data_IF_242932991755
#
_entry.id   IF_242932991755
#
_cell.length_a   1.000
_cell.length_b   1.000
_cell.length_c   1.000
_cell.angle_alpha   90.00
_cell.angle_beta   90.00
_cell.angle_gamma   90.00
#
_symmetry.space_group_name_H-M   'P 1'
#
loop_
_entity.id
_entity.type
_entity.pdbx_description
1 polymer ?
#
# COMPACT_ATOMS: atom_id res chain seq x y z
N UNK A 1 -35.24 -23.22 -62.23
CA UNK A 1 -34.98 -22.17 -62.00
C UNK A 1 -34.57 -21.55 -60.38
N UNK A 2 -34.91 -22.86 -59.28
CA UNK A 2 -34.62 -22.52 -57.91
C UNK A 2 -33.14 -22.89 -57.71
N UNK A 3 -32.12 -23.72 -58.44
CA UNK A 3 -30.89 -23.59 -58.28
C UNK A 3 -30.13 -22.64 -58.63
N UNK A 4 -30.67 -21.80 -59.53
CA UNK A 4 -29.67 -20.52 -60.32
C UNK A 4 -29.80 -19.36 -59.55
N UNK A 5 -31.25 -19.48 -58.72
CA UNK A 5 -31.39 -18.61 -57.75
C UNK A 5 -30.86 -18.42 -56.45
N UNK A 6 -30.42 -19.89 -56.30
CA UNK A 6 -29.52 -20.33 -54.86
C UNK A 6 -28.16 -19.81 -55.12
N UNK A 7 -27.43 -20.11 -56.54
CA UNK A 7 -26.50 -19.65 -56.47
C UNK A 7 -26.06 -18.10 -56.60
N UNK A 8 -26.79 -17.48 -57.03
CA UNK A 8 -26.74 -16.02 -56.85
C UNK A 8 -26.68 -15.73 -55.73
N UNK A 9 -27.69 -16.36 -54.32
CA UNK A 9 -27.75 -15.45 -53.24
C UNK A 9 -26.53 -16.18 -52.81
N UNK A 10 -25.93 -17.74 -52.47
CA UNK A 10 -25.12 -17.91 -51.86
C UNK A 10 -23.57 -17.27 -52.20
N UNK A 11 -23.30 -16.55 -53.68
CA UNK A 11 -22.47 -15.48 -54.07
C UNK A 11 -22.49 -14.15 -52.99
N UNK A 12 -23.78 -13.85 -53.33
CA UNK A 12 -23.97 -12.72 -52.02
C UNK A 12 -23.64 -12.63 -50.99
N UNK A 13 -24.50 -13.91 -50.21
CA UNK A 13 -23.59 -13.97 -49.16
C UNK A 13 -22.34 -14.39 -48.76
N UNK A 14 -21.96 -15.18 -49.52
CA UNK A 14 -20.13 -15.53 -49.66
C UNK A 14 -19.58 -13.62 -49.62
N UNK A 15 -20.04 -13.31 -50.35
CA UNK A 15 -18.99 -11.26 -50.05
C UNK A 15 -19.65 -11.08 -49.49
N UNK A 16 -20.62 -10.37 -48.60
CA UNK A 16 -20.75 -10.13 -48.03
C UNK A 16 -20.08 -10.51 -46.38
N UNK A 17 -20.15 -11.97 -46.07
CA UNK A 17 -19.39 -12.38 -45.04
C UNK A 17 -17.58 -12.59 -45.16
N UNK A 18 -17.24 -12.03 -46.32
CA UNK A 18 -15.67 -12.04 -46.76
C UNK A 18 -15.44 -10.44 -46.45
N UNK A 19 -16.32 -9.67 -47.35
CA UNK A 19 -16.36 -8.33 -47.02
C UNK A 19 -16.41 -7.58 -45.38
N UNK A 20 -17.12 -8.34 -44.93
CA UNK A 20 -17.05 -8.20 -42.77
C UNK A 20 -16.11 -8.64 -42.16
N UNK A 21 -15.62 -10.15 -42.75
CA UNK A 21 -14.24 -10.60 -42.19
C UNK A 21 -12.83 -9.53 -42.64
N UNK A 22 -12.85 -9.35 -43.75
CA UNK A 22 -12.11 -8.06 -43.94
C UNK A 22 -11.67 -7.46 -43.56
N UNK A 23 -12.61 -6.49 -42.65
CA UNK A 23 -13.08 -5.13 -42.24
C UNK A 23 -12.51 -5.74 -40.62
N UNK A 24 -13.13 -7.27 -40.08
CA UNK A 24 -12.83 -7.28 -38.97
C UNK A 24 -11.11 -7.92 -38.84
N UNK A 25 -10.52 -8.23 -39.49
CA UNK A 25 -9.33 -8.44 -39.70
C UNK A 25 -7.98 -7.07 -39.69
N UNK A 26 -8.49 -6.25 -40.66
CA UNK A 26 -7.52 -4.92 -40.50
C UNK A 26 -8.45 -4.34 -39.60
N UNK A 27 -8.93 -3.73 -39.16
CA UNK A 27 -9.48 -2.68 -38.05
C UNK A 27 -8.75 -3.02 -36.72
N UNK A 28 -7.93 -1.79 -36.49
CA UNK A 28 -7.23 -1.76 -35.44
C UNK A 28 -8.02 -1.19 -34.07
N UNK A 29 -7.70 -2.01 -32.98
CA UNK A 29 -8.26 -1.26 -31.55
C UNK A 29 -8.08 0.31 -31.22
N UNK A 30 -8.30 1.33 -30.69
CA UNK A 30 -8.28 2.66 -30.48
C UNK A 30 -7.58 2.07 -29.23
N UNK A 31 -6.18 2.86 -29.07
CA UNK A 31 -5.42 2.85 -27.89
C UNK A 31 -5.53 4.49 -27.25
N UNK A 32 -5.20 3.96 -26.05
CA UNK A 32 -4.94 5.49 -25.12
C UNK A 32 -3.62 5.78 -24.93
N UNK A 33 -3.17 6.91 -25.35
CA UNK A 33 -1.66 6.75 -25.34
C UNK A 33 -1.56 8.35 -24.53
N UNK A 34 0.10 8.71 -24.29
CA UNK A 34 0.79 9.76 -23.70
C UNK A 34 1.38 10.33 -24.93
N UNK A 35 1.77 11.69 -24.61
CA UNK A 35 2.38 12.95 -25.88
C UNK A 35 4.02 12.11 -26.15
N UNK A 36 4.40 11.72 -26.88
CA UNK A 36 5.39 11.23 -27.66
C UNK A 36 5.29 9.95 -27.71
N UNK A 37 4.40 8.89 -27.55
CA UNK A 37 3.75 8.03 -28.20
C UNK A 37 3.64 8.11 -29.62
N UNK A 38 3.87 7.11 -30.38
CA UNK A 38 3.28 6.81 -31.87
C UNK A 38 2.10 6.96 -31.48
N UNK A 39 0.93 7.01 -32.19
CA UNK A 39 -0.23 7.83 -31.96
C UNK A 39 -1.50 7.84 -33.46
N UNK A 40 -1.80 7.26 -33.34
CA UNK A 40 -2.70 7.07 -34.70
C UNK A 40 -3.63 7.56 -34.56
N UNK A 41 -4.84 8.74 -35.54
CA UNK A 41 -5.84 9.14 -35.01
C UNK A 41 -7.06 8.37 -35.05
N UNK A 42 -6.94 7.02 -34.73
CA UNK A 42 -8.30 6.23 -34.17
C UNK A 42 -7.67 6.14 -32.65
N UNK A 43 -6.49 6.62 -32.13
CA UNK A 43 -6.31 6.53 -30.51
C UNK A 43 -7.07 7.93 -29.80
N UNK A 44 -6.60 7.57 -28.96
CA UNK A 44 -6.52 8.79 -27.90
C UNK A 44 -5.37 9.49 -26.85
N UNK A 45 -5.50 10.73 -27.27
CA UNK A 45 -4.53 11.23 -26.26
C UNK A 45 -4.43 11.78 -24.80
N UNK A 46 -3.76 11.22 -24.13
CA UNK A 46 -4.01 11.80 -22.30
C UNK A 46 -2.64 13.04 -22.45
N UNK A 47 -2.90 14.31 -22.71
CA UNK A 47 -1.95 15.42 -22.78
C UNK A 47 -1.20 15.43 -21.82
N UNK A 48 -1.71 15.27 -20.44
CA UNK A 48 -0.63 15.48 -19.72
C UNK A 48 -0.45 13.70 -18.86
N UNK A 49 -0.83 13.15 -19.37
CA UNK A 49 -0.52 11.23 -18.92
C UNK A 49 1.40 11.18 -18.90
N UNK A 50 1.37 10.64 -18.01
CA UNK A 50 2.55 10.33 -17.82
C UNK A 50 3.08 8.56 -18.29
N UNK A 51 4.20 8.28 -18.85
CA UNK A 51 4.07 6.36 -19.07
C UNK A 51 5.08 5.72 -18.14
N UNK A 52 4.91 4.92 -17.02
CA UNK A 52 6.06 4.50 -16.09
C UNK A 52 6.11 2.99 -16.19
N UNK A 53 7.36 2.72 -16.34
CA UNK A 53 7.33 1.46 -16.75
C UNK A 53 7.60 0.87 -14.74
N UNK A 54 7.49 -0.71 -14.45
CA UNK A 54 7.81 -1.33 -12.89
C UNK A 54 9.22 -0.82 -12.84
N UNK A 55 9.03 -0.30 -11.24
CA UNK A 55 10.51 0.44 -10.88
C UNK A 55 10.51 1.80 -11.22
N UNK A 56 10.08 2.25 -12.28
CA UNK A 56 10.14 3.74 -12.44
C UNK A 56 10.21 4.82 -11.36
N UNK A 57 10.61 5.54 -10.78
CA UNK A 57 10.20 6.94 -9.73
C UNK A 57 10.14 8.43 -10.57
N UNK A 58 9.36 9.25 -9.99
CA UNK A 58 9.03 10.32 -10.32
C UNK A 58 9.05 11.28 -8.58
N UNK A 59 8.72 12.60 -9.14
CA UNK A 59 8.33 13.46 -7.63
C UNK A 59 6.85 14.19 -8.47
N UNK A 60 6.47 14.59 -7.23
CA UNK A 60 5.26 15.33 -6.77
C UNK A 60 5.14 16.18 -5.40
N UNK A 61 4.79 16.96 -5.24
CA UNK A 61 4.64 17.32 -4.37
C UNK A 61 5.81 17.52 -3.56
N UNK A 62 7.69 17.40 -3.63
CA UNK A 62 8.19 17.36 -3.36
C UNK A 62 8.86 15.76 -2.89
N UNK A 63 7.72 14.79 -3.22
CA UNK A 63 8.01 13.45 -2.59
C UNK A 63 8.19 12.77 -3.78
N UNK A 64 9.55 11.75 -3.57
CA UNK A 64 9.76 11.13 -5.10
C UNK A 64 8.90 9.50 -4.49
N UNK A 65 8.33 8.77 -5.59
CA UNK A 65 7.19 7.77 -5.30
C UNK A 65 8.08 6.97 -6.81
N UNK A 66 8.25 5.86 -6.13
CA UNK A 66 8.47 4.32 -6.60
C UNK A 66 6.99 3.66 -7.16
N UNK A 67 7.11 3.46 -8.55
CA UNK A 67 6.17 3.09 -9.45
C UNK A 67 6.53 1.22 -9.09
N UNK A 68 5.30 0.69 -8.59
CA UNK A 68 5.52 -1.01 -8.40
C UNK A 68 4.27 -1.14 -9.75
N UNK A 69 4.40 -2.42 -10.31
CA UNK A 69 3.59 -2.78 -11.18
C UNK A 69 3.28 -4.47 -10.90
N UNK A 70 2.42 -5.41 -10.67
CA UNK A 70 2.14 -6.44 -11.01
C UNK A 70 0.94 -6.63 -11.39
N UNK A 71 0.91 -8.13 -11.68
CA UNK A 71 -0.34 -8.90 -12.58
C UNK A 71 -1.01 -9.78 -11.16
N UNK A 72 -2.46 -9.38 -11.09
CA UNK A 72 -2.54 -10.42 -10.49
C UNK A 72 -4.35 -11.53 -10.89
N UNK A 73 -4.23 -12.57 -10.32
CA UNK A 73 -5.67 -13.00 -10.58
C UNK A 73 -6.71 -12.14 -10.53
N UNK A 74 -7.62 -12.28 -11.54
CA UNK A 74 -8.56 -11.64 -10.93
C UNK A 74 -10.08 -12.58 -10.17
N UNK A 75 -10.32 -12.40 -8.80
CA UNK A 75 -10.91 -13.82 -7.90
C UNK A 75 -12.37 -13.96 -8.55
N UNK A 76 -12.44 -14.52 -9.81
CA UNK A 76 -13.81 -15.20 -10.24
C UNK A 76 -14.35 -15.84 -9.66
N UNK A 77 -15.23 -15.90 -8.93
CA UNK A 77 -16.28 -16.88 -8.71
C UNK A 77 -17.27 -17.33 -9.45
N UNK A 78 -17.12 -18.82 -9.66
CA UNK A 78 -18.06 -19.23 -10.68
C UNK A 78 -17.17 -19.46 -12.06
N UNK A 79 -16.19 -20.52 -12.37
CA UNK A 79 -15.94 -21.85 -13.19
C UNK A 79 -15.90 -21.27 -14.29
N UNK A 80 -15.25 -19.82 -14.69
CA UNK A 80 -14.97 -19.22 -16.30
C UNK A 80 -13.35 -18.74 -15.81
N UNK A 81 -12.43 -18.92 -16.34
CA UNK A 81 -11.03 -18.80 -16.01
C UNK A 81 -10.31 -17.40 -15.62
N UNK A 82 -10.14 -17.72 -14.64
CA UNK A 82 -9.35 -16.26 -13.50
C UNK A 82 -8.57 -15.36 -15.18
N UNK A 83 -8.64 -14.82 -15.53
CA UNK A 83 -7.73 -13.65 -16.19
C UNK A 83 -6.77 -13.35 -14.75
N UNK A 84 -5.52 -12.67 -15.50
CA UNK A 84 -4.47 -12.09 -14.60
C UNK A 84 -4.94 -10.06 -15.37
N UNK A 85 -4.82 -9.90 -14.20
CA UNK A 85 -5.12 -8.18 -14.31
C UNK A 85 -4.29 -7.11 -13.56
N UNK A 86 -3.98 -6.45 -14.39
CA UNK A 86 -2.51 -5.35 -13.90
C UNK A 86 -2.80 -4.51 -12.75
N UNK A 87 -2.15 -4.48 -12.01
CA UNK A 87 -2.25 -3.69 -10.13
C UNK A 87 -1.00 -3.40 -10.25
N UNK A 88 -1.38 -2.24 -9.32
CA UNK A 88 0.22 -1.39 -9.10
C UNK A 88 -0.42 -0.21 -7.75
N UNK A 89 1.03 0.14 -7.37
CA UNK A 89 1.13 0.97 -5.85
C UNK A 89 2.68 1.76 -6.34
N UNK A 90 1.94 3.17 -5.77
CA UNK A 90 3.03 3.96 -4.98
C UNK A 90 3.56 4.09 -4.25
N UNK A 91 4.71 3.47 -3.98
CA UNK A 91 5.71 3.23 -2.66
C UNK A 91 7.02 4.40 -2.37
N UNK A 92 6.72 5.03 -1.67
CA UNK A 92 7.24 6.56 -1.01
C UNK A 92 7.91 6.40 0.55
N UNK A 93 8.96 7.15 0.71
CA UNK A 93 9.14 7.02 2.03
C UNK A 93 8.78 8.52 2.84
N UNK A 94 7.53 8.42 3.59
CA UNK A 94 7.09 9.36 4.20
C UNK A 94 8.37 9.90 5.66
N UNK A 95 8.63 10.94 5.79
CA UNK A 95 9.68 11.37 6.40
C UNK A 95 9.07 12.45 7.63
N UNK A 96 9.65 12.69 8.81
CA UNK A 96 9.00 13.59 10.07
C UNK A 96 7.83 12.96 10.53
N UNK A 97 7.43 12.06 10.70
CA UNK A 97 6.60 11.02 11.17
C UNK A 97 6.66 10.99 12.60
N UNK A 98 5.95 11.95 13.43
CA UNK A 98 5.63 12.05 14.66
C UNK A 98 5.16 11.15 15.68
N UNK A 99 6.04 10.61 16.13
CA UNK A 99 6.34 9.54 17.31
C UNK A 99 6.11 9.56 18.27
N UNK A 100 5.38 9.37 19.51
CA UNK A 100 5.18 10.09 21.16
C UNK A 100 5.16 8.47 22.14
N UNK A 101 5.82 8.68 23.02
CA UNK A 101 5.71 7.94 23.90
C UNK A 101 5.62 8.79 25.73
N UNK A 102 4.93 7.88 26.42
CA UNK A 102 4.61 7.95 27.25
C UNK A 102 5.84 8.06 28.82
N UNK A 103 5.56 8.29 29.86
CA UNK A 103 6.38 7.85 30.87
C UNK A 103 5.17 8.82 32.24
N UNK A 104 4.22 7.86 32.91
CA UNK A 104 3.43 8.22 33.53
C UNK A 104 3.84 8.35 35.67
N UNK A 105 3.37 9.27 36.15
CA UNK A 105 4.47 9.88 37.42
C UNK A 105 4.26 8.41 38.45
N UNK A 106 5.09 8.01 38.84
CA UNK A 106 5.43 6.67 39.77
C UNK A 106 5.02 5.53 38.91
N UNK A 107 5.19 5.43 37.67
CA UNK A 107 5.64 4.33 36.50
C UNK A 107 7.17 3.69 36.71
N UNK A 108 7.18 2.32 36.62
CA UNK A 108 8.93 1.96 36.47
C UNK A 108 8.77 2.22 35.25
N UNK A 109 10.09 2.31 34.64
CA UNK A 109 10.50 2.47 33.03
C UNK A 109 12.45 1.83 33.01
N UNK A 110 12.09 1.33 32.23
CA UNK A 110 13.83 0.98 31.06
C UNK A 110 14.51 2.13 30.58
N UNK A 111 15.91 2.50 30.85
CA UNK A 111 16.58 3.45 30.71
C UNK A 111 17.85 2.83 30.84
N UNK A 112 18.58 2.90 29.50
CA UNK A 112 20.21 2.22 29.43
C UNK A 112 20.17 1.17 29.73
N UNK A 113 19.10 0.11 30.12
CA UNK A 113 19.22 -1.32 30.82
C UNK A 113 18.70 -1.23 31.77
N UNK A 114 18.70 -0.10 32.82
CA UNK A 114 18.20 0.09 33.54
C UNK A 114 16.74 0.36 34.58
N UNK A 115 16.17 -0.52 35.32
CA UNK A 115 15.19 0.19 36.01
C UNK A 115 14.86 1.12 36.76
N UNK A 116 13.92 2.58 36.38
CA UNK A 116 13.87 3.37 37.23
C UNK A 116 12.48 3.94 37.68
N UNK A 117 12.29 4.37 38.59
CA UNK A 117 11.15 4.84 38.94
C UNK A 117 10.56 6.31 39.02
N UNK A 118 9.69 6.86 37.65
CA UNK A 118 9.49 7.97 37.30
C UNK A 118 8.93 8.75 38.61
N UNK A 119 9.26 10.10 38.75
CA UNK A 119 8.88 10.87 39.32
C UNK A 119 8.96 12.67 38.69
N UNK A 120 7.13 13.08 38.61
CA UNK A 120 7.03 14.08 37.73
C UNK A 120 6.82 15.25 39.15
N UNK A 121 7.46 16.61 38.71
CA UNK A 121 7.08 17.74 39.30
C UNK A 121 6.92 18.81 37.82
N UNK A 122 5.41 18.70 38.18
CA UNK A 122 5.27 20.36 37.29
C UNK A 122 5.43 21.65 37.70
N UNK A 123 5.46 21.59 39.13
CA UNK A 123 5.49 23.23 39.71
C UNK A 123 6.47 23.56 39.62
N UNK A 124 7.91 22.42 39.47
CA UNK A 124 9.11 23.04 39.25
C UNK A 124 9.71 23.85 38.23
N UNK A 125 10.41 25.06 38.51
CA UNK A 125 10.96 25.84 37.44
C UNK A 125 12.13 25.81 36.82
N UNK A 126 11.96 24.69 35.76
CA UNK A 126 11.13 24.56 35.14
C UNK A 126 10.47 23.20 35.39
N UNK A 127 9.80 22.35 34.70
CA UNK A 127 9.20 21.01 35.33
C UNK A 127 9.90 20.22 34.97
N UNK A 128 9.87 19.16 35.54
CA UNK A 128 11.02 18.27 35.62
C UNK A 128 10.53 16.68 36.08
N UNK A 129 10.97 15.99 34.90
CA UNK A 129 11.03 14.16 35.46
C UNK A 129 12.40 13.43 35.80
N UNK A 130 12.18 13.14 37.37
CA UNK A 130 13.59 12.49 37.39
C UNK A 130 13.41 10.77 37.71
N UNK A 131 14.28 10.18 36.89
CA UNK A 131 13.89 8.77 37.04
C UNK A 131 15.09 8.42 38.35
N UNK A 132 14.50 8.04 39.16
CA UNK A 132 15.48 6.91 40.14
C UNK A 132 15.71 5.17 40.26
N UNK A 133 17.18 5.10 40.50
CA UNK A 133 16.85 3.83 39.92
C UNK A 133 16.73 2.85 41.06
N UNK A 134 16.02 1.72 40.60
CA UNK A 134 15.26 0.16 41.29
C UNK A 134 16.48 -0.64 41.19
N UNK A 135 16.74 -1.12 42.53
CA UNK A 135 17.19 -2.37 42.61
C UNK A 135 16.21 -3.93 42.59
N UNK A 136 16.60 -4.58 41.50
CA UNK A 136 16.12 -6.01 42.27
C UNK A 136 17.00 -6.32 43.46
N UNK A 137 16.25 -6.35 44.28
CA UNK A 137 16.37 -6.84 45.37
C UNK A 137 16.77 -8.44 45.89
N UNK A 138 15.95 -8.66 45.58
CA UNK A 138 15.61 -10.98 45.25
C UNK A 138 17.43 -11.25 44.83
N UNK A 139 17.56 -10.39 43.36
CA UNK A 139 18.92 -11.13 42.43
C UNK A 139 20.02 -10.65 43.40
N UNK A 140 20.31 -9.27 44.06
CA UNK A 140 21.10 -9.10 44.84
C UNK A 140 21.38 -9.74 45.86
N UNK A 141 20.43 -9.99 46.72
CA UNK A 141 20.69 -11.21 47.65
C UNK A 141 21.00 -12.21 47.22
N UNK A 142 20.52 -12.53 46.83
CA UNK A 142 20.70 -14.26 46.19
C UNK A 142 22.32 -14.65 45.61
N UNK A 143 22.86 -12.77 44.96
CA UNK A 143 24.28 -12.89 44.74
C UNK A 143 24.82 -12.88 45.66
N UNK A 144 24.70 -12.49 46.73
CA UNK A 144 25.30 -12.00 48.39
C UNK A 144 25.98 -13.46 49.01
N UNK A 145 26.77 -14.42 49.22
CA UNK A 145 27.06 -14.89 50.12
C UNK A 145 26.85 -14.47 51.52
N UNK A 146 27.11 -13.28 51.81
CA UNK A 146 27.59 -13.23 53.52
C UNK A 146 25.95 -13.31 54.01
N UNK A 147 24.73 -12.73 52.93
CA UNK A 147 23.79 -11.96 53.33
C UNK A 147 22.81 -13.59 53.37
N UNK A 148 21.08 -13.14 53.86
CA UNK A 148 20.33 -13.90 53.68
C UNK A 148 19.29 -13.43 52.24
N UNK A 149 19.17 -14.81 51.60
CA UNK A 149 18.18 -14.22 50.16
C UNK A 149 16.81 -13.82 50.25
N UNK A 150 16.70 -13.17 51.65
CA UNK A 150 15.44 -12.80 52.04
C UNK A 150 15.42 -11.89 52.65
N UNK A 151 15.07 -10.19 52.40
CA UNK A 151 14.67 -9.11 53.65
C UNK A 151 14.22 -10.09 54.94
N UNK A 152 14.02 -8.90 56.54
CA UNK A 152 13.17 -9.23 57.31
C UNK A 152 12.81 -7.78 57.88
N UNK A 153 11.56 -7.50 57.81
CA UNK A 153 10.96 -6.94 58.28
C UNK A 153 11.04 -6.56 59.69
N UNK A 154 11.03 -5.01 60.80
CA UNK A 154 11.41 -4.66 61.99
C UNK A 154 10.57 -3.93 61.83
N UNK A 155 9.80 -3.42 62.53
CA UNK A 155 9.24 -1.85 62.83
C UNK A 155 8.86 -1.09 61.70
N UNK A 156 8.57 -1.72 60.48
CA UNK A 156 8.18 -1.01 59.14
C UNK A 156 9.49 -0.97 58.12
N UNK A 157 10.62 -1.06 59.01
CA UNK A 157 12.16 -1.17 58.07
C UNK A 157 12.32 -2.57 57.76
N UNK A 158 12.90 -2.76 56.76
CA UNK A 158 13.40 -3.76 55.87
C UNK A 158 14.95 -3.62 56.23
N UNK A 159 15.29 -4.97 56.77
CA UNK A 159 16.52 -4.88 56.96
C UNK A 159 17.29 -6.33 56.51
N UNK A 160 18.19 -6.56 55.80
CA UNK A 160 19.46 -7.60 55.56
C UNK A 160 19.92 -8.21 56.89
N UNK A 161 19.73 -9.32 56.54
CA UNK A 161 20.81 -10.04 57.79
C UNK A 161 21.51 -10.87 57.06
N UNK A 162 23.00 -10.76 57.87
CA UNK A 162 24.11 -11.33 57.68
C UNK A 162 24.71 -12.39 58.38
N UNK A 163 24.72 -13.62 58.04
CA UNK A 163 24.89 -15.00 58.21
C UNK A 163 25.72 -15.46 59.08
N UNK A 164 26.82 -14.33 59.05
CA UNK A 164 28.20 -14.51 59.99
C UNK A 164 27.70 -14.64 61.65
N UNK A 165 27.01 -13.51 62.17
CA UNK A 165 26.67 -12.76 63.17
C UNK A 165 25.26 -12.68 63.52
N UNK A 166 24.37 -12.98 62.47
CA UNK A 166 23.00 -12.36 62.40
C UNK A 166 22.67 -11.31 62.89
N UNK A 167 23.52 -10.42 62.15
CA UNK A 167 23.36 -8.94 61.98
C UNK A 167 22.61 -8.34 61.49
N UNK A 168 21.71 -7.36 61.97
CA UNK A 168 20.76 -7.04 60.68
C UNK A 168 21.32 -5.05 60.52
N UNK A 169 21.21 -5.18 58.95
CA UNK A 169 21.45 -3.78 58.75
C UNK A 169 20.37 -3.02 57.77
N UNK A 170 19.75 -1.84 58.19
CA UNK A 170 18.39 -1.68 56.91
C UNK A 170 18.93 -1.54 55.57
N UNK A 171 17.70 -2.17 54.99
CA UNK A 171 18.21 -2.30 53.40
C UNK A 171 18.24 -1.29 52.75
N UNK A 172 18.23 -0.11 52.58
CA UNK A 172 18.88 1.35 52.71
C UNK A 172 20.13 1.68 53.05
N UNK A 173 20.82 1.00 53.91
CA UNK A 173 22.50 1.07 53.92
C UNK A 173 22.85 -0.12 53.54
N UNK A 174 22.43 -1.04 53.26
CA UNK A 174 22.93 -2.50 52.41
C UNK A 174 22.89 -2.13 50.63
N UNK A 175 21.84 -1.22 50.29
CA UNK A 175 21.72 -0.78 48.94
C UNK A 175 22.57 0.42 48.77
N UNK A 176 23.15 0.69 47.18
CA UNK A 176 24.55 1.46 47.13
C UNK A 176 23.30 2.26 46.97
N UNK A 177 23.89 4.07 46.87
CA UNK A 177 23.18 5.12 46.32
C UNK A 177 22.54 5.00 44.81
N UNK A 178 21.04 4.87 44.62
CA UNK A 178 20.50 4.88 43.89
C UNK A 178 21.12 5.84 42.57
N UNK A 179 21.51 5.96 41.08
CA UNK A 179 21.34 6.86 40.02
C UNK A 179 20.49 7.10 39.97
N UNK A 180 20.21 9.08 39.78
CA UNK A 180 19.51 9.70 39.30
C UNK A 180 19.53 10.28 38.10
N UNK A 181 18.50 10.18 37.19
CA UNK A 181 18.47 11.59 36.10
C UNK A 181 17.41 12.35 36.33
N UNK A 182 17.59 13.45 35.67
CA UNK A 182 16.65 14.48 35.43
C UNK A 182 16.63 15.00 34.20
N UNK A 183 15.42 15.20 33.53
CA UNK A 183 14.98 15.85 32.73
C UNK A 183 14.03 16.88 32.46
N UNK A 184 14.08 17.73 31.67
CA UNK A 184 13.39 18.96 30.98
C UNK A 184 13.11 18.99 29.86
N UNK A 185 12.17 19.80 29.87
CA UNK A 185 11.63 19.72 28.52
C UNK A 185 12.55 20.43 27.44
N UNK A 186 12.81 20.10 26.23
CA UNK A 186 13.99 20.02 25.12
C UNK A 186 15.13 19.39 25.66
N UNK A 187 15.40 18.37 26.52
CA UNK A 187 15.85 17.69 26.60
C UNK A 187 16.33 16.57 26.14
N UNK A 188 17.25 15.33 25.17
CA UNK A 188 17.78 14.76 24.59
C UNK A 188 17.11 13.61 25.62
N UNK A 189 16.35 12.24 25.10
CA UNK A 189 16.44 11.12 25.94
C UNK A 189 16.44 10.27 25.38
N UNK A 190 17.07 9.08 25.72
CA UNK A 190 17.03 7.71 24.92
C UNK A 190 16.23 6.52 25.09
N UNK A 191 15.57 6.51 24.39
CA UNK A 191 14.24 5.57 24.53
C UNK A 191 14.16 4.18 23.79
N UNK A 192 14.60 3.56 23.96
CA UNK A 192 13.96 2.12 22.94
C UNK A 192 15.53 2.02 21.95
N UNK A 193 16.17 2.11 22.61
CA UNK A 193 17.14 2.78 21.91
C UNK A 193 16.98 3.70 20.49
N UNK A 194 16.71 4.55 20.14
CA UNK A 194 15.94 5.56 19.63
C UNK A 194 16.33 7.10 20.59
N UNK A 195 16.97 8.13 19.97
CA UNK A 195 17.24 9.29 20.64
C UNK A 195 15.79 10.41 19.96
N UNK A 196 15.21 10.59 21.28
CA UNK A 196 13.69 11.08 21.42
C UNK A 196 14.48 12.54 22.61
N UNK A 197 12.76 13.18 21.94
CA UNK A 197 13.04 14.55 22.86
C UNK A 197 11.94 14.66 23.99
N UNK A 198 12.51 15.12 25.62
CA UNK A 198 11.36 15.13 26.24
C UNK A 198 10.80 16.97 25.54
N UNK A 199 9.20 16.24 25.31
CA UNK A 199 8.49 17.55 24.99
C UNK A 199 7.37 17.92 25.81
N UNK A 200 7.27 17.63 26.60
CA UNK A 200 6.33 17.79 27.54
C UNK A 200 6.02 17.16 28.83
N UNK A 201 6.20 17.52 30.10
CA UNK A 201 5.87 17.28 31.65
C UNK A 201 5.13 18.13 32.26
N UNK A 202 4.64 17.00 32.56
CA UNK A 202 3.03 17.68 33.41
C UNK A 202 2.93 16.46 34.96
N UNK A 203 1.93 17.05 35.81
CA UNK A 203 1.89 16.11 37.31
C UNK A 203 1.66 14.82 36.66
N UNK A 204 1.28 14.08 36.13
CA UNK A 204 0.83 12.74 35.42
C UNK A 204 1.33 12.10 34.23
N UNK A 205 1.78 12.53 33.07
CA UNK A 205 2.79 12.31 32.20
C UNK A 205 3.73 13.38 31.85
N UNK A 206 5.13 12.50 31.42
CA UNK A 206 5.70 12.69 30.72
C UNK A 206 5.76 12.12 29.21
N UNK A 207 6.16 13.03 28.32
CA UNK A 207 6.05 13.27 26.62
C UNK A 207 7.13 13.14 26.08
N UNK A 208 7.37 11.92 25.86
CA UNK A 208 8.60 12.12 24.70
C UNK A 208 8.53 11.51 23.28
N UNK A 209 9.08 12.38 22.66
CA UNK A 209 8.41 12.69 20.72
C UNK A 209 9.60 12.80 20.15
N UNK A 210 9.65 11.54 18.96
CA UNK A 210 10.96 12.45 17.90
C UNK A 210 10.12 11.90 16.90
N UNK A 211 10.46 11.95 15.57
CA UNK A 211 10.27 11.73 14.15
C UNK A 211 10.85 10.31 13.45
N UNK A 212 10.30 9.72 12.91
CA UNK A 212 10.53 8.75 12.13
C UNK A 212 10.46 8.83 10.76
N UNK A 213 11.03 8.33 9.63
CA UNK A 213 10.63 8.06 8.35
C UNK A 213 9.66 6.37 8.11
N UNK A 214 9.13 6.37 7.69
CA UNK A 214 8.19 5.31 7.24
C UNK A 214 8.28 4.74 5.72
N UNK A 215 8.71 3.01 5.39
CA UNK A 215 7.77 3.32 3.85
C UNK A 215 5.72 3.62 3.81
N UNK A 216 5.73 3.85 2.84
CA UNK A 216 3.91 4.27 2.72
C UNK A 216 3.84 4.15 1.38
N UNK A 217 2.52 3.61 1.54
CA UNK A 217 1.93 3.25 -0.32
C UNK A 217 0.42 3.84 -0.62
N UNK A 218 0.64 3.63 -1.80
CA UNK A 218 -0.66 4.57 -2.51
C UNK A 218 -1.22 3.46 -3.58
N UNK A 219 -2.39 2.39 -3.56
CA UNK A 219 -2.67 1.59 -4.51
C UNK A 219 -3.06 2.60 -5.37
N UNK A 220 -3.04 1.59 -6.40
CA UNK A 220 -3.39 2.63 -8.10
C UNK A 220 -4.41 0.99 -8.80
N UNK A 221 -5.06 1.57 -9.53
CA UNK A 221 -6.34 0.59 -9.84
C UNK A 221 -6.59 1.28 -11.08
N UNK A 222 -7.01 0.75 -12.35
CA UNK A 222 -7.85 1.13 -13.18
C UNK A 222 -8.47 2.21 -13.24
N UNK A 223 -8.18 3.31 -13.64
CA UNK A 223 -9.12 4.59 -13.74
C UNK A 223 -9.58 5.12 -12.14
N UNK A 224 -8.45 4.29 -10.64
CA UNK A 224 -9.12 4.73 -9.51
C UNK A 224 -8.27 5.85 -9.29
N UNK A 225 -8.77 6.89 -8.68
CA UNK A 225 -8.20 8.12 -8.08
C UNK A 225 -7.15 7.60 -7.05
N UNK A 226 -5.85 8.87 -7.20
CA UNK A 226 -5.04 8.83 -5.98
C UNK A 226 -4.69 10.44 -5.71
N UNK A 227 -4.93 10.70 -4.84
CA UNK A 227 -4.16 12.01 -4.19
C UNK A 227 -2.67 11.99 -3.67
N UNK A 228 -1.77 13.20 -4.47
CA UNK A 228 -0.10 12.86 -4.73
C UNK A 228 0.00 13.94 -3.21
N UNK A 229 1.12 13.60 -3.10
CA UNK A 229 1.82 15.22 -2.23
C UNK A 229 2.18 16.42 -3.02
N UNK A 230 1.53 16.74 -4.16
CA UNK A 230 1.15 18.15 -4.61
C UNK A 230 -0.52 19.02 -4.16
N UNK A 231 -1.14 17.94 -3.12
CA UNK A 231 -2.95 17.70 -3.67
C UNK A 231 -4.15 17.90 -4.72
N UNK A 232 -2.35 17.17 -6.53
CA UNK A 232 -3.33 16.99 -6.97
C UNK A 232 -4.05 15.40 -7.19
N UNK A 233 -5.25 15.76 -7.47
CA UNK A 233 -5.86 13.90 -7.52
C UNK A 233 -5.26 13.54 -9.24
N UNK A 234 -5.09 12.49 -9.25
CA UNK A 234 -4.29 11.18 -10.46
C UNK A 234 -5.28 10.48 -10.74
N UNK A 235 -5.18 9.91 -11.96
CA UNK A 235 -5.78 8.29 -11.79
C UNK A 235 -4.92 7.23 -12.89
N UNK A 236 -5.49 6.26 -12.59
CA UNK A 236 -4.13 5.24 -13.52
C UNK A 236 -4.87 4.50 -14.54
N UNK A 237 -4.29 4.65 -15.88
CA UNK A 237 -4.86 3.33 -16.91
C UNK A 237 -3.84 2.92 -17.20
N UNK A 238 -3.41 1.14 -17.04
CA UNK A 238 -2.57 0.05 -17.09
C UNK A 238 -2.70 0.01 -18.79
N UNK A 239 -1.30 -0.60 -19.15
CA UNK A 239 -0.71 -0.50 -20.36
C UNK A 239 -0.51 -2.07 -20.15
N UNK A 240 -0.54 -2.76 -21.49
CA UNK A 240 0.15 -4.36 -21.14
C UNK A 240 -0.67 -5.31 -20.97
N UNK A 241 -0.40 -6.42 -20.97
CA UNK A 241 -0.96 -7.97 -20.66
C UNK A 241 0.19 -8.65 -19.99
N UNK A 242 0.99 -8.44 -19.89
CA UNK A 242 1.99 -9.42 -19.29
C UNK A 242 3.34 -8.95 -18.29
N UNK A 243 3.16 -9.29 -17.28
CA UNK A 243 4.67 -9.00 -16.09
C UNK A 243 5.60 -8.16 -16.70
N UNK A 244 6.14 -8.59 -17.92
CA UNK A 244 6.98 -7.74 -18.84
C UNK A 244 6.99 -6.23 -19.48
N UNK A 245 5.28 -6.47 -19.71
CA UNK A 245 5.17 -5.60 -20.95
C UNK A 245 4.08 -4.31 -19.95
N UNK A 246 3.87 -4.39 -19.16
CA UNK A 246 3.40 -3.64 -18.09
C UNK A 246 3.71 -2.35 -17.70
N UNK A 247 2.69 -1.40 -18.12
CA UNK A 247 3.18 0.22 -17.70
C UNK A 247 1.65 0.57 -17.18
N UNK A 248 2.69 1.58 -16.39
CA UNK A 248 1.40 2.55 -15.81
C UNK A 248 1.27 4.14 -16.52
N UNK A 249 0.30 4.37 -16.67
CA UNK A 249 0.24 5.86 -17.44
C UNK A 249 -0.99 6.29 -16.19
N UNK A 250 0.25 7.39 -15.68
CA UNK A 250 -0.69 8.49 -14.27
C UNK A 250 -1.05 9.80 -14.84
N UNK A 251 -2.30 10.16 -14.93
CA UNK A 251 -2.54 11.53 -16.19
C UNK A 251 -3.71 12.46 -14.59
N UNK A 252 -3.39 13.80 -14.60
CA UNK A 252 -4.30 14.35 -13.66
C UNK A 252 -5.60 14.54 -13.89
N UNK A 253 -6.68 13.52 -13.13
CA UNK A 253 -7.82 13.79 -13.02
C UNK A 253 -8.72 14.75 -13.45
N UNK A 254 -8.44 16.06 -12.91
CA UNK A 254 -9.34 17.43 -13.46
C UNK A 254 -9.29 18.13 -14.90
N UNK A 255 -7.70 17.68 -15.72
CA UNK A 255 -7.41 17.67 -17.34
C UNK A 255 -7.76 16.68 -17.99
N UNK A 256 -7.46 15.74 -17.52
CA UNK A 256 -7.31 14.23 -18.81
C UNK A 256 -8.60 12.91 -18.35
N UNK A 257 -9.62 13.55 -17.66
CA UNK A 257 -10.13 12.14 -17.11
C UNK A 257 -11.52 11.69 -18.37
N UNK A 258 -11.85 13.32 -19.21
CA UNK A 258 -12.93 13.82 -20.23
C UNK A 258 -12.08 13.05 -21.06
N UNK A 259 -10.88 12.74 -21.67
CA UNK A 259 -9.95 12.18 -22.97
C UNK A 259 -10.08 10.71 -22.59
N UNK A 260 -9.44 10.30 -20.97
CA UNK A 260 -9.77 8.79 -20.89
C UNK A 260 -11.05 8.26 -21.05
N UNK A 261 -12.00 8.71 -20.55
CA UNK A 261 -13.58 8.14 -21.08
C UNK A 261 -13.79 8.08 -22.52
N UNK A 262 -13.79 9.16 -23.58
CA UNK A 262 -13.62 8.93 -24.28
C UNK A 262 -12.44 7.94 -24.75
N UNK A 263 -11.57 7.72 -25.10
CA UNK A 263 -10.80 6.74 -24.91
C UNK A 263 -11.37 5.24 -24.83
N UNK A 264 -12.20 5.32 -23.58
CA UNK A 264 -13.10 3.91 -23.11
C UNK A 264 -14.25 3.83 -24.10
N UNK A 265 -14.64 4.46 -24.28
CA UNK A 265 -16.01 4.50 -25.04
C UNK A 265 -15.50 4.37 -26.60
N UNK A 266 -14.50 4.70 -27.26
CA UNK A 266 -14.22 4.27 -28.06
C UNK A 266 -13.28 3.07 -28.75
N UNK A 267 -12.46 1.96 -27.46
CA UNK A 267 -12.50 0.75 -27.45
C UNK A 267 -13.48 -0.05 -27.42
N UNK A 268 -15.07 0.26 -25.81
CA UNK A 268 -16.04 0.12 -26.20
C UNK A 268 -17.35 -0.41 -27.53
N UNK A 269 -17.00 0.73 -28.25
CA UNK A 269 -17.81 1.17 -29.75
C UNK A 269 -16.83 0.46 -30.99
N UNK A 270 -15.56 0.26 -30.48
CA UNK A 270 -14.76 -0.61 -31.73
C UNK A 270 -15.06 -2.06 -31.55
N UNK A 271 -15.42 -2.89 -30.20
CA UNK A 271 -15.49 -4.37 -29.60
C UNK A 271 -17.30 -4.19 -30.01
N UNK A 272 -18.03 -3.16 -29.96
CA UNK A 272 -19.22 -3.67 -30.19
C UNK A 272 -19.53 -3.95 -31.76
N UNK A 273 -18.59 -3.21 -32.74
CA UNK A 273 -18.64 -3.45 -34.11
C UNK A 273 -18.31 -5.08 -34.34
N UNK A 274 -16.82 -4.93 -33.93
CA UNK A 274 -16.37 -6.53 -34.24
C UNK A 274 -17.33 -7.53 -33.87
N UNK A 275 -17.85 -7.75 -32.67
CA UNK A 275 -18.56 -8.17 -32.39
C UNK A 275 -20.09 -8.40 -33.25
N UNK A 276 -20.68 -7.12 -33.70
CA UNK A 276 -21.49 -6.75 -35.27
C UNK A 276 -20.67 -7.53 -36.58
N UNK A 277 -19.49 -7.27 -36.67
CA UNK A 277 -18.89 -7.54 -37.74
C UNK A 277 -18.83 -9.23 -38.03
N UNK A 278 -18.63 -9.94 -36.26
CA UNK A 278 -18.94 -11.68 -36.52
C UNK A 278 -20.38 -11.97 -36.68
N UNK A 279 -21.02 -11.35 -36.29
CA UNK A 279 -22.67 -11.49 -36.30
C UNK A 279 -23.23 -11.87 -37.79
N UNK A 280 -22.49 -11.10 -38.81
CA UNK A 280 -22.57 -11.00 -40.27
C UNK A 280 -22.13 -12.00 -41.04
N UNK A 281 -20.78 -12.51 -40.74
CA UNK A 281 -19.88 -13.62 -40.70
C UNK A 281 -20.84 -14.75 -40.66
N UNK A 282 -21.13 -14.94 -39.49
CA UNK A 282 -21.92 -15.87 -39.01
C UNK A 282 -23.28 -16.22 -39.79
N UNK A 283 -24.44 -15.48 -40.03
CA UNK A 283 -25.38 -15.27 -40.09
C UNK A 283 -25.45 -15.47 -41.78
N UNK A 284 -24.58 -15.11 -42.74
CA UNK A 284 -23.81 -15.23 -44.02
C UNK A 284 -23.65 -16.92 -44.14
N UNK A 285 -22.72 -17.35 -43.61
CA UNK A 285 -22.39 -18.84 -43.63
C UNK A 285 -23.75 -19.54 -43.26
N UNK A 286 -24.48 -19.44 -41.92
CA UNK A 286 -25.42 -19.96 -41.90
C UNK A 286 -26.50 -19.66 -43.22
N UNK A 287 -27.29 -19.08 -43.77
CA UNK A 287 -27.78 -18.80 -44.79
C UNK A 287 -27.09 -19.08 -45.90
N UNK A 288 -26.05 -19.20 -46.30
CA UNK A 288 -25.71 -19.90 -47.18
C UNK A 288 -25.54 -21.47 -47.36
N UNK A 289 -25.29 -22.17 -46.33
CA UNK A 289 -25.20 -23.57 -45.60
C UNK A 289 -26.87 -23.84 -45.71
N UNK A 290 -28.03 -23.18 -44.96
CA UNK A 290 -29.04 -23.42 -45.72
C UNK A 290 -29.73 -23.46 -47.08
N UNK A 291 -28.97 -22.30 -47.90
CA UNK A 291 -29.79 -21.92 -49.35
C UNK A 291 -29.15 -23.27 -50.19
N UNK A 292 -28.09 -23.79 -49.81
CA UNK A 292 -27.07 -24.88 -50.70
C UNK A 292 -28.31 -26.24 -50.13
N UNK A 293 -28.19 -26.10 -48.95
CA UNK A 293 -29.18 -27.07 -48.22
C UNK A 293 -30.91 -27.81 -48.67
N UNK A 294 -31.55 -26.17 -48.88
CA UNK A 294 -32.61 -26.32 -49.68
C UNK A 294 -32.74 -26.79 -51.01
N UNK A 295 -31.76 -26.05 -51.72
CA UNK A 295 -31.56 -26.21 -53.02
C UNK A 295 -31.67 -27.31 -53.80
N UNK A 296 -30.95 -28.36 -52.73
CA UNK A 296 -30.39 -30.22 -53.32
C UNK A 296 -31.26 -31.08 -52.29
N UNK A 297 -32.15 -30.31 -51.70
CA UNK A 297 -32.60 -31.50 -50.60
C UNK A 297 -33.60 -32.31 -51.75
N UNK A 298 -33.34 -33.40 -51.46
CA UNK A 298 -34.51 -34.23 -52.55
C UNK A 298 -35.86 -34.30 -52.22
N UNK A 299 -36.66 -33.88 -53.72
CA UNK A 299 -38.11 -33.49 -53.82
C UNK A 299 -38.75 -35.11 -53.22
N UNK A 300 -39.17 -35.99 -51.97
CA UNK A 300 -39.73 -37.09 -52.65
C UNK A 300 -41.01 -36.59 -53.45
N UNK A 301 -41.05 -37.50 -54.18
CA UNK A 301 -42.15 -37.86 -55.01
C UNK A 301 -43.09 -39.11 -54.61
#
# INVERSE_FOLDING_TARGET
MQRRVAAIYLVFFALLGASAFSVHTLAEQPQITTPGQEHKEIDTTLPNGELYENGSTFTRGGTEYTVLLSMEEESGGHGGGGGLVPTGTLSYTATGVQQTAEWDNGSTVSYDGTEYTVALDADAGPPTATLTQTFDVSTRLTADDAVYNQTVTQDGTEYVTYRSNESNVPLSEYLPEPATETFERGDTVEYENTTTTMSEVTDDVATLSWTISEETEHELSEGGNVTLADDTQYFTHFKGHTEEDIHAVIAPSDSDWSAYQTGIDRQHHYDERQNGAWGVIFISAIASLLIVGLAYMPVRA
#
